data_IF_322803900473
#
_entry.id   IF_322803900473
#
_cell.length_a   1.000
_cell.length_b   1.000
_cell.length_c   1.000
_cell.angle_alpha   90.00
_cell.angle_beta   90.00
_cell.angle_gamma   90.00
#
_symmetry.space_group_name_H-M   'P 1'
#
loop_
_entity.id
_entity.type
_entity.pdbx_description
1 polymer ?
#
# COMPACT_ATOMS: atom_id res chain seq x y z
N UNK A 1 -8.08 13.41 -0.08
CA UNK A 1 -7.75 12.81 -1.66
C UNK A 1 -9.14 12.11 -2.01
N UNK A 2 -9.99 12.41 -3.50
CA UNK A 2 -11.15 12.03 -3.47
C UNK A 2 -10.79 10.39 -3.88
N UNK A 3 -11.57 9.30 -3.83
CA UNK A 3 -11.45 8.36 -4.00
C UNK A 3 -10.75 7.63 -5.59
N UNK A 4 -9.77 7.10 -5.90
CA UNK A 4 -9.33 6.26 -7.06
C UNK A 4 -10.78 5.83 -8.14
N UNK A 5 -10.56 5.67 -9.42
CA UNK A 5 -11.57 4.40 -9.85
C UNK A 5 -10.52 2.73 -9.85
N UNK A 6 -9.72 2.90 -9.64
CA UNK A 6 -9.65 1.54 -9.27
C UNK A 6 -9.35 1.00 -8.20
N UNK A 7 -9.69 1.76 -6.93
CA UNK A 7 -9.92 1.41 -5.27
C UNK A 7 -11.41 1.03 -5.08
N UNK A 8 -11.63 -0.36 -4.85
CA UNK A 8 -12.58 -0.95 -4.34
C UNK A 8 -12.30 -2.26 -3.37
N UNK A 9 -13.26 -1.56 -1.89
CA UNK A 9 -12.49 -2.63 -0.78
C UNK A 9 -12.80 -4.01 -1.17
N UNK A 10 -13.52 -4.78 -2.23
CA UNK A 10 -13.90 -5.98 -2.48
C UNK A 10 -12.55 -6.44 -2.83
N UNK A 11 -11.95 -5.88 -3.63
CA UNK A 11 -9.80 -6.07 -4.02
C UNK A 11 -9.19 -6.34 -2.77
N UNK A 12 -9.30 -6.14 -1.40
CA UNK A 12 -8.67 -5.85 -0.54
C UNK A 12 -8.65 -6.94 0.20
N UNK A 13 -7.25 -8.01 -0.09
CA UNK A 13 -7.07 -9.34 0.05
C UNK A 13 -5.72 -9.05 1.53
N UNK A 14 -5.15 -8.44 1.12
CA UNK A 14 -4.42 -7.97 2.55
C UNK A 14 -4.62 -6.96 3.49
N UNK A 15 -3.83 -7.07 4.68
CA UNK A 15 -4.02 -5.74 5.71
C UNK A 15 -2.40 -5.96 6.40
N UNK A 16 -2.00 -4.86 6.41
CA UNK A 16 -0.74 -4.54 7.26
C UNK A 16 -0.74 -3.19 7.66
N UNK A 17 -0.64 -3.92 9.09
CA UNK A 17 -0.41 -2.75 10.53
C UNK A 17 1.33 -2.66 10.41
N UNK A 18 1.43 -1.27 10.30
CA UNK A 18 3.01 -1.12 10.49
C UNK A 18 2.87 -0.70 12.38
N UNK A 19 2.06 0.16 12.42
CA UNK A 19 2.36 0.51 13.54
C UNK A 19 2.25 -0.68 14.78
N UNK A 20 1.87 -1.74 14.86
CA UNK A 20 2.22 -3.05 15.66
C UNK A 20 3.97 -3.11 15.20
N UNK A 21 4.35 -3.09 13.99
CA UNK A 21 5.82 -3.75 13.62
C UNK A 21 6.61 -2.30 14.87
N UNK A 22 5.81 -0.94 14.15
CA UNK A 22 7.32 -0.10 14.93
C UNK A 22 7.04 -0.38 16.53
N UNK A 23 5.86 -0.52 17.01
CA UNK A 23 6.06 -0.81 18.46
C UNK A 23 6.73 -1.96 19.57
N UNK A 24 7.09 -2.88 18.66
CA UNK A 24 7.42 -3.90 18.59
C UNK A 24 9.74 -3.16 18.24
N UNK A 25 9.58 -1.90 17.98
CA UNK A 25 11.35 -1.21 17.74
C UNK A 25 11.93 -2.01 16.72
N UNK A 26 10.71 -2.11 15.88
CA UNK A 26 11.28 -2.82 14.24
C UNK A 26 10.85 -1.85 13.21
N UNK A 27 11.33 -2.02 12.54
CA UNK A 27 11.23 -1.45 10.75
C UNK A 27 10.39 -1.97 10.00
N UNK A 28 9.36 -1.86 9.72
CA UNK A 28 8.19 -2.31 8.76
C UNK A 28 8.45 -2.37 7.45
N UNK A 29 9.42 -1.44 6.87
CA UNK A 29 9.46 -1.15 5.56
C UNK A 29 10.28 -2.52 4.29
N UNK A 30 10.58 -3.06 4.67
CA UNK A 30 10.91 -4.23 3.83
C UNK A 30 9.65 -5.78 4.17
N UNK A 31 8.67 -5.65 5.00
CA UNK A 31 7.70 -6.67 5.23
C UNK A 31 6.38 -5.96 4.40
N UNK A 32 6.44 -4.10 4.02
CA UNK A 32 5.60 -3.74 3.61
C UNK A 32 5.91 -3.81 1.83
N UNK A 33 6.94 -3.61 1.46
CA UNK A 33 7.44 -4.43 0.37
C UNK A 33 7.31 -5.78 -0.03
N UNK A 34 7.76 -6.45 0.91
CA UNK A 34 7.06 -8.06 0.78
C UNK A 34 5.14 -8.12 0.97
N UNK A 35 4.50 -7.80 1.34
CA UNK A 35 3.57 -7.94 0.84
C UNK A 35 2.93 -7.40 -0.06
N UNK A 36 3.88 -6.56 -0.70
CA UNK A 36 3.29 -5.39 -1.91
C UNK A 36 4.06 -6.39 -3.43
N UNK A 37 5.03 -7.28 -2.95
CA UNK A 37 5.75 -8.04 -3.91
C UNK A 37 4.27 -9.10 -4.23
N UNK A 38 3.88 -9.36 -3.15
CA UNK A 38 3.06 -10.98 -3.69
C UNK A 38 1.34 -10.35 -3.59
N UNK A 39 1.22 -9.11 -4.40
CA UNK A 39 0.44 -8.96 -5.00
C UNK A 39 -0.12 -9.75 -6.35
N UNK A 40 -1.02 -9.58 -6.88
CA UNK A 40 -1.88 -10.47 -8.34
C UNK A 40 -1.87 -9.11 -8.76
N UNK A 41 -1.96 -9.04 -9.91
CA UNK A 41 -2.68 -8.07 -10.43
C UNK A 41 -4.69 -7.98 -10.22
N UNK A 42 -4.74 -6.11 -9.94
CA UNK A 42 -6.20 -6.20 -9.41
C UNK A 42 -6.15 -6.00 -8.12
N UNK A 43 -4.87 -6.74 -7.35
CA UNK A 43 -5.24 -7.21 -5.20
C UNK A 43 -5.35 -5.63 -5.05
N UNK A 44 -5.46 -5.24 -3.43
CA UNK A 44 -5.05 -4.25 -2.99
C UNK A 44 -4.63 -4.80 -1.62
N UNK A 45 -3.55 -3.81 -1.09
CA UNK A 45 -2.85 -4.08 0.19
C UNK A 45 -3.43 -2.89 1.23
N UNK A 46 -4.06 -2.89 2.11
CA UNK A 46 -4.48 -2.22 3.06
C UNK A 46 -3.13 -1.95 3.95
N UNK A 47 -2.53 -0.27 3.84
CA UNK A 47 -1.31 -0.46 4.90
C UNK A 47 -1.87 0.64 6.24
N UNK A 48 -2.10 0.16 7.41
CA UNK A 48 -2.63 0.84 8.67
C UNK A 48 -1.26 1.95 8.45
N UNK A 49 -1.35 2.76 9.15
CA UNK A 49 -0.26 3.67 10.16
C UNK A 49 -0.74 5.14 10.56
N UNK A 50 -0.41 5.41 12.28
CA UNK A 50 -0.65 6.49 11.91
C UNK A 50 0.14 7.73 11.99
N UNK A 51 0.92 7.53 10.88
CA UNK A 51 1.76 8.63 10.34
C UNK A 51 1.43 8.57 8.94
N UNK A 52 1.72 10.04 7.49
CA UNK A 52 1.67 9.66 6.66
C UNK A 52 3.36 9.20 6.35
N UNK A 53 3.32 8.03 5.30
CA UNK A 53 4.52 7.40 5.06
C UNK A 53 5.19 7.54 4.16
N UNK A 54 5.49 9.11 4.10
CA UNK A 54 5.95 9.42 2.55
C UNK A 54 7.05 8.70 1.90
N UNK A 55 8.21 8.49 2.69
CA UNK A 55 9.19 7.67 1.38
C UNK A 55 9.07 6.38 0.95
N UNK A 56 8.30 5.48 1.78
CA UNK A 56 7.74 4.43 1.19
C UNK A 56 6.68 4.45 -0.08
N UNK A 57 5.81 5.59 0.29
CA UNK A 57 5.03 6.05 -1.07
C UNK A 57 5.82 6.22 -2.31
N UNK A 58 6.81 7.02 -1.76
CA UNK A 58 7.75 7.13 -3.54
C UNK A 58 8.91 5.77 -3.88
N UNK A 59 9.11 5.59 -3.14
CA UNK A 59 9.71 4.19 -3.32
C UNK A 59 8.83 2.72 -4.34
N UNK A 60 7.42 2.94 -3.86
CA UNK A 60 6.02 2.27 -4.36
C UNK A 60 6.05 2.67 -5.50
N UNK A 61 5.79 4.09 -5.59
CA UNK A 61 5.68 4.70 -7.12
C UNK A 61 6.37 4.41 -8.24
N UNK A 62 7.98 4.47 -7.81
CA UNK A 62 8.85 4.34 -8.28
C UNK A 62 8.85 2.59 -8.83
N UNK A 63 8.29 1.59 -8.23
CA UNK A 63 8.20 -0.01 -8.54
C UNK A 63 7.17 -0.07 -9.51
N UNK A 64 6.23 1.00 -9.44
CA UNK A 64 4.67 0.64 -10.31
C UNK A 64 3.89 0.15 -9.45
N UNK A 65 3.67 0.97 -8.17
CA UNK A 65 2.52 0.72 -7.71
C UNK A 65 1.95 2.13 -7.35
N UNK A 66 0.26 2.00 -7.33
CA UNK A 66 -0.29 3.66 -6.34
C UNK A 66 -0.82 3.20 -5.43
N UNK A 67 -0.82 4.41 -4.93
CA UNK A 67 -0.95 4.51 -3.20
C UNK A 67 -2.40 5.23 -3.45
N UNK A 68 -3.29 5.20 -2.45
CA UNK A 68 -4.18 6.18 -1.82
C UNK A 68 -4.72 5.95 -0.76
N UNK A 69 -4.59 7.32 -0.12
CA UNK A 69 -4.71 7.47 1.21
C UNK A 69 -5.57 7.95 1.85
N UNK A 70 -6.29 7.27 2.78
CA UNK A 70 -8.14 7.60 3.42
C UNK A 70 -7.69 7.50 5.35
N UNK A 71 -7.81 8.75 5.38
CA UNK A 71 -7.55 8.43 7.29
C UNK A 71 -6.31 8.11 6.94
N UNK A 72 -6.11 6.86 8.23
CA UNK A 72 -4.52 6.17 8.81
C UNK A 72 -4.51 5.21 7.94
N UNK A 73 -5.28 4.97 6.97
CA UNK A 73 -4.85 3.59 6.05
C UNK A 73 -4.60 4.32 4.25
N UNK A 74 -3.83 3.73 4.04
CA UNK A 74 -3.05 3.79 2.14
C UNK A 74 -3.04 2.88 1.78
N UNK A 75 -3.99 2.46 0.86
CA UNK A 75 -4.42 1.18 -0.16
C UNK A 75 -3.43 1.31 -1.40
N UNK A 76 -2.60 0.34 -1.55
CA UNK A 76 -1.36 -0.09 -2.33
C UNK A 76 -2.57 -0.97 -3.47
N UNK A 77 -1.83 -0.79 -4.81
CA UNK A 77 -2.55 -1.55 -5.78
C UNK A 77 -1.04 -1.48 -6.79
N UNK A 78 -0.91 -2.82 -7.59
CA UNK A 78 -0.09 -2.62 -9.15
C UNK A 78 -0.48 -1.23 -10.05
N UNK A 79 -0.06 -0.39 -10.55
CA UNK A 79 -0.32 0.34 -11.45
C UNK A 79 -0.75 -0.93 -12.79
N UNK A 80 -2.11 -0.58 -12.94
CA UNK A 80 -2.74 -1.39 -14.41
C UNK A 80 -2.57 -0.98 -15.50
N UNK A 81 -1.44 0.28 -15.75
CA UNK A 81 -1.02 0.82 -16.81
C UNK A 81 0.18 -0.48 -17.79
N UNK A 82 -0.59 -1.25 -18.46
CA UNK A 82 -0.26 -2.09 -19.46
C UNK A 82 -1.03 -1.15 -20.63
N UNK A 83 -0.40 -0.25 -21.22
CA UNK A 83 -0.60 0.02 -22.60
C UNK A 83 0.05 1.59 -23.06
N UNK A 84 1.66 0.63 -23.49
CA UNK A 84 1.99 1.54 -25.05
C UNK A 84 3.17 0.46 -25.00
#
# INVERSE_FOLDING_TARGET
MPQPAWFDEAFVVKHFDADAVIAKGQNPMDDILKQCDCLQPGEILQLTVSFRPVPIIKLLHSRGYVVWSSGSSNYITRNSSTTD
#
